data_IF_998046238321
#
_entry.id   IF_998046238321
#
_cell.length_a   1.000
_cell.length_b   1.000
_cell.length_c   1.000
_cell.angle_alpha   90.00
_cell.angle_beta   90.00
_cell.angle_gamma   90.00
#
_symmetry.space_group_name_H-M   'P 1'
#
loop_
_entity.id
_entity.type
_entity.pdbx_description
1 polymer ?
#
# COMPACT_ATOMS: atom_id res chain seq x y z
N UNK A 1 -9.52 -12.68 14.51
CA UNK A 1 -10.86 -11.76 14.72
C UNK A 1 -10.17 -10.85 14.84
N UNK A 2 -10.00 -10.01 14.99
CA UNK A 2 -9.48 -8.61 15.31
C UNK A 2 -9.64 -8.59 16.06
N UNK A 3 -8.36 -7.76 16.77
CA UNK A 3 -7.85 -7.67 18.28
C UNK A 3 -8.48 -6.26 19.13
N UNK A 4 -8.33 -5.31 18.16
CA UNK A 4 -9.48 -4.37 18.76
C UNK A 4 -10.59 -4.55 17.99
N UNK A 5 -11.78 -3.49 18.61
CA UNK A 5 -13.42 -3.47 17.44
C UNK A 5 -13.09 -3.13 16.14
N UNK A 6 -13.96 -3.00 15.57
CA UNK A 6 -14.09 -2.66 13.80
C UNK A 6 -15.08 -1.89 13.71
N UNK A 7 -14.45 -0.62 14.26
CA UNK A 7 -15.87 0.62 14.65
C UNK A 7 -16.96 0.61 13.30
N UNK A 8 -17.82 1.24 13.59
CA UNK A 8 -18.67 1.15 12.67
C UNK A 8 -19.15 2.65 12.93
N UNK A 9 -19.88 3.32 12.09
CA UNK A 9 -20.13 4.67 12.28
C UNK A 9 -21.08 5.37 13.77
N UNK A 10 -21.91 4.48 14.31
CA UNK A 10 -22.63 4.37 15.32
C UNK A 10 -22.32 4.46 16.70
N UNK A 11 -20.54 3.36 16.31
CA UNK A 11 -19.84 3.43 17.31
C UNK A 11 -18.87 4.60 17.91
N UNK A 12 -19.03 5.78 17.23
CA UNK A 12 -17.81 7.15 17.38
C UNK A 12 -19.02 8.07 17.74
N UNK A 13 -17.88 8.90 18.37
CA UNK A 13 -18.22 10.68 18.62
C UNK A 13 -18.67 11.56 17.35
N UNK A 14 -19.23 11.83 17.39
CA UNK A 14 -19.48 13.03 16.10
C UNK A 14 -18.07 13.73 15.62
N UNK A 15 -17.24 14.01 15.91
CA UNK A 15 -15.82 14.31 15.51
C UNK A 15 -15.36 12.94 14.66
N UNK A 16 -15.18 11.77 15.76
CA UNK A 16 -15.29 10.45 14.74
C UNK A 16 -16.06 10.27 13.78
N UNK A 17 -17.42 10.19 13.42
CA UNK A 17 -18.73 10.16 12.39
C UNK A 17 -17.90 10.86 11.52
N UNK A 18 -17.37 12.41 11.44
CA UNK A 18 -16.79 13.42 10.69
C UNK A 18 -15.61 12.57 9.26
N UNK A 19 -14.87 11.64 10.59
CA UNK A 19 -13.59 11.11 10.06
C UNK A 19 -14.21 10.13 9.21
N UNK A 20 -15.20 9.10 9.68
CA UNK A 20 -15.57 8.14 9.08
C UNK A 20 -16.79 8.33 7.72
N UNK A 21 -17.29 9.06 7.45
CA UNK A 21 -17.56 9.86 6.37
C UNK A 21 -17.11 10.02 5.43
N UNK A 22 -15.69 10.57 5.72
CA UNK A 22 -14.55 11.50 4.65
C UNK A 22 -13.97 9.97 4.02
N UNK A 23 -13.67 8.78 4.97
CA UNK A 23 -12.94 8.21 4.60
C UNK A 23 -13.54 7.07 3.83
N UNK A 24 -15.55 6.73 4.04
CA UNK A 24 -15.89 6.35 3.52
C UNK A 24 -16.20 6.90 2.01
N UNK A 25 -16.40 7.72 2.06
CA UNK A 25 -16.61 8.76 0.78
C UNK A 25 -15.58 8.68 -0.34
N UNK A 26 -13.80 8.33 0.30
CA UNK A 26 -12.85 8.48 -0.92
C UNK A 26 -13.06 6.92 -1.00
N UNK A 27 -13.39 5.99 -0.68
CA UNK A 27 -13.28 4.67 -1.07
C UNK A 27 -14.11 3.86 -1.36
N UNK A 28 -15.72 4.15 -1.68
CA UNK A 28 -17.11 3.75 -1.68
C UNK A 28 -16.63 3.16 0.13
N UNK A 29 -16.34 2.65 0.57
CA UNK A 29 -16.68 2.11 2.34
C UNK A 29 -15.34 2.39 2.97
N UNK A 30 -16.18 1.95 4.62
CA UNK A 30 -14.44 2.00 5.16
C UNK A 30 -13.91 0.27 5.60
N UNK A 31 -12.77 0.77 4.92
CA UNK A 31 -12.15 -0.70 4.97
C UNK A 31 -11.58 -0.76 6.27
N UNK A 32 -11.67 -2.81 6.65
CA UNK A 32 -11.78 -3.05 8.10
C UNK A 32 -10.11 -2.21 8.84
N UNK A 33 -8.92 -2.15 8.09
CA UNK A 33 -7.92 -1.70 8.31
C UNK A 33 -8.15 0.12 9.06
N UNK A 34 -9.24 0.86 8.31
CA UNK A 34 -9.82 2.22 9.04
C UNK A 34 -10.46 1.78 9.46
N UNK A 35 -11.95 0.86 9.65
CA UNK A 35 -12.45 0.64 11.06
C UNK A 35 -11.51 0.45 12.41
N UNK A 36 -10.52 -0.54 12.34
CA UNK A 36 -9.69 -0.63 13.34
C UNK A 36 -9.01 0.72 13.64
N UNK A 37 -8.46 1.35 12.79
CA UNK A 37 -7.66 2.58 12.91
C UNK A 37 -8.55 3.57 13.57
N UNK A 38 -9.95 3.74 13.68
CA UNK A 38 -10.95 4.87 13.86
C UNK A 38 -11.22 4.41 15.39
N UNK A 39 -10.55 3.37 16.26
CA UNK A 39 -10.22 3.72 17.78
C UNK A 39 -9.49 4.89 18.61
N UNK A 40 -8.72 5.40 17.39
CA UNK A 40 -8.57 6.44 17.59
C UNK A 40 -8.31 7.55 16.08
N UNK A 41 -9.60 8.58 16.18
CA UNK A 41 -9.71 8.86 15.02
C UNK A 41 -8.96 10.04 14.35
N UNK A 42 -8.20 10.52 15.34
CA UNK A 42 -7.37 11.06 14.95
C UNK A 42 -5.85 10.71 13.97
N UNK A 43 -5.56 9.46 14.30
CA UNK A 43 -4.62 8.50 13.46
C UNK A 43 -5.42 8.01 12.54
N UNK A 44 -6.29 7.74 12.33
CA UNK A 44 -7.48 7.41 10.91
C UNK A 44 -7.12 8.65 9.96
N UNK A 45 -7.73 9.69 10.78
CA UNK A 45 -7.75 11.19 9.51
C UNK A 45 -6.49 10.75 8.90
N UNK A 46 -5.23 11.05 9.74
CA UNK A 46 -3.99 11.44 9.02
C UNK A 46 -3.21 10.18 8.57
N UNK A 47 -3.45 9.06 8.49
CA UNK A 47 -3.35 7.34 7.77
C UNK A 47 -4.48 7.90 6.61
N UNK A 48 -5.24 7.96 6.63
CA UNK A 48 -6.41 8.21 5.48
C UNK A 48 -6.23 8.81 4.69
N UNK A 49 -5.92 10.00 5.10
CA UNK A 49 -5.43 11.54 4.20
C UNK A 49 -3.70 11.37 3.38
N UNK A 50 -2.76 10.53 4.77
CA UNK A 50 -1.97 10.08 3.26
C UNK A 50 -2.27 8.94 2.09
N UNK A 51 -3.03 8.07 2.73
CA UNK A 51 -3.34 7.19 1.89
C UNK A 51 -4.27 7.51 0.61
N UNK A 52 -4.76 8.80 1.27
CA UNK A 52 -5.90 9.42 -0.06
C UNK A 52 -4.90 10.28 -1.14
N UNK A 53 -3.82 10.93 -0.75
CA UNK A 53 -2.76 11.47 -1.58
C UNK A 53 -1.83 10.33 -2.59
N UNK A 54 -1.64 9.31 -1.44
CA UNK A 54 -1.02 8.29 -3.00
C UNK A 54 -1.59 7.89 -3.75
N UNK A 55 -3.04 7.95 -3.48
CA UNK A 55 -3.95 6.70 -4.74
C UNK A 55 -4.45 7.58 -5.16
N UNK A 56 -4.91 8.88 -5.00
CA UNK A 56 -5.46 10.11 -6.17
C UNK A 56 -5.04 11.27 -6.35
N UNK A 57 -3.82 11.49 -5.82
CA UNK A 57 -3.14 12.48 -6.04
C UNK A 57 -1.67 12.49 -6.06
N UNK A 58 -0.73 11.85 -6.03
CA UNK A 58 0.37 11.46 -6.06
C UNK A 58 0.68 11.29 -7.87
N UNK A 59 1.62 12.03 -8.06
CA UNK A 59 2.50 12.43 -9.83
C UNK A 59 2.90 11.21 -9.69
N UNK A 60 3.11 10.35 -9.50
CA UNK A 60 3.75 8.65 -10.15
C UNK A 60 2.86 8.03 -11.14
N UNK A 61 3.19 7.58 -12.45
CA UNK A 61 2.01 6.54 -12.68
C UNK A 61 1.88 5.53 -12.14
N UNK A 62 0.46 5.38 -12.14
CA UNK A 62 -0.27 4.46 -11.44
C UNK A 62 0.31 2.59 -11.32
N UNK A 63 0.78 2.62 -12.07
CA UNK A 63 1.76 0.87 -12.71
C UNK A 63 3.03 0.90 -12.02
N UNK A 64 3.61 1.93 -12.01
CA UNK A 64 4.61 2.39 -11.11
C UNK A 64 4.36 2.28 -9.42
N UNK A 65 3.41 3.21 -9.14
CA UNK A 65 2.83 3.06 -7.89
C UNK A 65 2.45 1.47 -7.60
N UNK A 66 1.48 0.90 -8.08
CA UNK A 66 0.34 -0.20 -7.62
C UNK A 66 2.07 -1.61 -7.50
N UNK A 67 2.74 -1.62 -8.55
CA UNK A 67 4.39 -2.19 -8.62
C UNK A 67 5.18 -2.29 -7.34
N UNK A 68 5.42 -0.46 -6.96
CA UNK A 68 5.54 -0.10 -5.29
C UNK A 68 4.89 -1.21 -3.98
N UNK A 69 3.62 -1.01 -4.34
CA UNK A 69 2.50 -1.64 -3.38
C UNK A 69 2.31 -2.35 -3.25
N UNK A 70 2.56 -3.97 -3.88
CA UNK A 70 2.45 -5.20 -4.59
C UNK A 70 3.94 -5.72 -3.80
N UNK A 71 5.02 -5.26 -4.24
CA UNK A 71 6.66 -5.53 -4.19
C UNK A 71 6.24 -5.61 -2.57
N UNK A 72 6.09 -4.66 -2.13
CA UNK A 72 6.11 -4.10 -0.13
C UNK A 72 5.29 -5.13 0.09
N UNK A 73 3.74 -5.71 -0.20
CA UNK A 73 2.88 -6.10 0.29
C UNK A 73 4.04 -7.90 0.41
N UNK A 74 4.29 -8.01 -0.85
CA UNK A 74 4.89 -9.31 -0.81
C UNK A 74 6.13 -9.63 -0.16
N UNK A 75 6.69 -8.56 0.11
CA UNK A 75 7.90 -8.77 1.19
C UNK A 75 7.86 -8.83 2.68
N UNK A 76 6.49 -8.53 2.76
CA UNK A 76 6.32 -8.35 3.91
C UNK A 76 5.11 -9.23 5.13
N UNK A 77 4.88 -10.37 3.91
CA UNK A 77 3.33 -11.34 3.71
C UNK A 77 1.88 -10.52 4.18
N UNK A 78 2.13 -9.03 3.39
CA UNK A 78 1.05 -8.63 4.02
C UNK A 78 -0.45 -9.15 3.00
N UNK A 79 -1.06 -10.23 3.20
CA UNK A 79 -1.99 -11.04 2.26
C UNK A 79 -3.34 -9.89 2.05
N UNK A 80 -3.53 -8.90 3.20
CA UNK A 80 -4.38 -8.04 2.94
C UNK A 80 -4.04 -6.87 1.70
N UNK A 81 -3.12 -6.36 1.77
CA UNK A 81 -2.50 -5.27 0.94
C UNK A 81 -2.39 -6.20 -0.54
N UNK A 82 -1.99 -7.22 -0.65
CA UNK A 82 -2.20 -8.31 -1.83
C UNK A 82 -3.00 -7.95 -2.27
N UNK A 83 -4.21 -8.55 -1.71
CA UNK A 83 -5.71 -8.76 -2.53
C UNK A 83 -6.31 -7.15 -2.65
N UNK A 84 -6.34 -6.58 -2.14
CA UNK A 84 -6.66 -4.77 -2.25
C UNK A 84 -5.79 -4.63 -3.34
N UNK A 85 -4.97 -4.87 -3.74
CA UNK A 85 -4.02 -4.27 -4.67
C UNK A 85 -3.91 -4.64 -5.78
N UNK A 86 -3.89 -6.16 -6.13
CA UNK A 86 -3.48 -7.16 -7.50
C UNK A 86 -4.57 -6.28 -8.38
N UNK A 87 -6.04 -6.80 -7.87
CA UNK A 87 -6.79 -6.24 -8.95
C UNK A 87 -6.43 -4.30 -9.59
N UNK A 88 -6.33 -3.63 -8.72
CA UNK A 88 -6.00 -2.50 -8.96
C UNK A 88 -4.49 -2.28 -9.42
N UNK A 89 -3.62 -2.88 -9.55
CA UNK A 89 -2.69 -2.99 -10.24
C UNK A 89 -2.91 -3.76 -11.72
N UNK A 90 -3.43 -4.72 -11.99
CA UNK A 90 -4.01 -4.78 -13.19
C UNK A 90 -4.46 -3.73 -14.34
N UNK A 91 -5.89 -3.05 -13.12
CA UNK A 91 -6.31 -2.12 -13.76
C UNK A 91 -5.60 -0.91 -14.28
N UNK A 92 -4.36 -0.73 -13.52
CA UNK A 92 -3.50 0.27 -14.12
C UNK A 92 -2.09 -0.04 -14.52
N UNK A 93 -2.43 -0.89 -15.67
CA UNK A 93 -1.66 -1.86 -16.63
C UNK A 93 -0.56 -2.01 -16.21
N UNK A 94 0.07 -2.88 -14.80
CA UNK A 94 0.82 -3.61 -14.63
C UNK A 94 0.47 -4.78 -15.13
N UNK A 95 2.13 -5.19 -16.10
CA UNK A 95 1.74 -6.56 -16.67
C UNK A 95 1.95 -7.83 -16.09
N UNK A 96 1.34 -8.74 -16.68
CA UNK A 96 1.16 -10.35 -16.04
C UNK A 96 2.69 -10.88 -14.81
N UNK A 97 3.31 -10.59 -16.36
CA UNK A 97 4.80 -11.27 -15.62
C UNK A 97 5.69 -10.38 -14.24
N UNK A 98 5.21 -8.95 -14.43
CA UNK A 98 5.82 -8.14 -13.11
C UNK A 98 4.79 -8.63 -11.98
N UNK A 99 3.50 -8.74 -12.03
CA UNK A 99 2.78 -9.56 -10.70
C UNK A 99 3.28 -10.70 -10.45
N UNK A 100 3.43 -11.85 -11.24
CA UNK A 100 3.75 -13.01 -11.02
C UNK A 100 5.21 -13.24 -10.66
N UNK A 101 5.99 -11.98 -11.28
CA UNK A 101 7.73 -12.16 -10.55
C UNK A 101 7.68 -11.39 -9.41
N UNK A 102 6.68 -10.67 -8.73
CA UNK A 102 6.57 -10.24 -7.74
C UNK A 102 5.77 -11.40 -6.77
N UNK A 103 4.75 -12.14 -7.14
CA UNK A 103 3.97 -12.93 -6.48
C UNK A 103 5.25 -14.22 -5.78
N UNK A 104 6.26 -14.79 -7.25
CA UNK A 104 7.25 -15.56 -6.44
C UNK A 104 8.23 -14.95 -5.71
N UNK A 105 8.64 -13.81 -5.67
CA UNK A 105 9.06 -13.53 -4.33
C UNK A 105 10.59 -13.44 -4.97
N UNK A 106 10.99 -13.97 -6.16
CA UNK A 106 12.05 -13.76 -7.04
C UNK A 106 13.00 -12.80 -7.18
N UNK A 107 13.68 -12.75 -7.34
CA UNK A 107 14.75 -11.44 -7.75
C UNK A 107 13.87 -11.50 -9.24
N UNK A 108 13.97 -9.37 -9.64
CA UNK A 108 13.11 -9.32 -10.92
C UNK A 108 14.02 -9.59 -11.82
N UNK A 109 14.22 -10.49 -12.12
CA UNK A 109 15.68 -11.09 -13.52
C UNK A 109 14.80 -11.13 -14.44
N UNK A 110 14.82 -10.88 -15.99
CA UNK A 110 14.17 -10.80 -16.87
C UNK A 110 13.06 -9.97 -17.10
N UNK A 111 12.87 -9.08 -15.96
CA UNK A 111 11.87 -8.01 -16.03
C UNK A 111 12.47 -7.02 -17.34
N UNK A 112 11.58 -6.02 -17.97
CA UNK A 112 12.44 -5.02 -18.04
C UNK A 112 13.03 -3.88 -17.09
N UNK A 113 14.56 -3.45 -17.34
CA UNK A 113 15.17 -2.62 -16.14
C UNK A 113 14.30 -1.44 -15.49
N UNK A 114 13.08 -1.09 -16.34
CA UNK A 114 12.61 0.56 -15.69
C UNK A 114 11.62 -0.14 -15.16
N UNK A 115 11.52 -1.69 -15.11
CA UNK A 115 10.36 -2.33 -13.83
C UNK A 115 10.51 -3.26 -12.87
N UNK A 116 11.91 -3.62 -13.60
CA UNK A 116 12.55 -4.29 -12.38
C UNK A 116 12.96 -3.11 -10.95
N UNK A 117 13.37 -2.29 -11.41
CA UNK A 117 13.82 -1.43 -10.46
C UNK A 117 12.94 -0.55 -9.14
N UNK A 118 11.53 -0.69 -9.56
CA UNK A 118 11.11 -0.79 -8.67
C UNK A 118 10.69 -1.62 -7.51
N UNK A 119 10.62 -2.78 -8.45
CA UNK A 119 10.30 -4.15 -7.71
C UNK A 119 11.50 -4.01 -6.21
N UNK A 120 12.77 -3.68 -7.55
CA UNK A 120 14.22 -4.06 -6.21
C UNK A 120 14.43 -2.46 -5.04
N UNK A 121 13.38 -1.85 -5.62
CA UNK A 121 13.69 -0.63 -4.65
C UNK A 121 12.45 -0.77 -3.68
N UNK A 122 11.21 -1.74 -4.05
CA UNK A 122 10.29 -1.83 -2.58
C UNK A 122 11.20 -2.70 -1.65
N UNK A 123 12.09 -4.00 -2.27
CA UNK A 123 12.23 -5.17 -1.11
C UNK A 123 13.46 -3.88 -0.50
N UNK A 124 14.51 -3.41 -1.34
CA UNK A 124 15.61 -2.89 -0.30
C UNK A 124 15.23 -2.13 0.52
N UNK A 125 13.95 -1.36 0.51
CA UNK A 125 13.66 -0.26 1.26
C UNK A 125 12.53 -1.21 2.53
N UNK A 126 11.80 -2.26 2.50
CA UNK A 126 11.05 -3.38 3.26
C UNK A 126 12.52 -4.46 3.90
N UNK A 127 13.28 -4.69 3.22
CA UNK A 127 14.17 -5.27 4.05
C UNK A 127 15.61 -4.61 4.96
N UNK A 128 15.45 -3.76 4.58
CA UNK A 128 16.76 -2.57 5.21
C UNK A 128 15.98 -1.38 5.69
N UNK A 129 17.21 -0.06 5.41
CA UNK A 129 16.32 1.03 6.13
C UNK A 129 17.03 2.13 4.85
N UNK A 130 17.26 1.73 4.09
CA UNK A 130 17.14 2.63 2.72
C UNK A 130 17.62 1.90 1.56
N UNK A 131 17.57 2.47 0.46
CA UNK A 131 18.26 2.02 -0.97
C UNK A 131 19.43 2.08 -1.53
N UNK A 132 20.35 1.45 -1.65
CA UNK A 132 21.49 1.17 -2.10
C UNK A 132 21.89 2.50 -3.01
N UNK A 133 23.09 3.10 -3.23
CA UNK A 133 23.38 4.36 -4.01
C UNK A 133 23.38 3.87 -5.47
N UNK A 134 23.10 2.48 -5.73
CA UNK A 134 22.54 1.63 -7.06
C UNK A 134 21.70 1.96 -7.21
N UNK A 135 20.40 1.65 -6.56
CA UNK A 135 19.20 1.48 -6.89
C UNK A 135 18.34 3.12 -6.95
N UNK A 136 19.03 3.80 -6.05
CA UNK A 136 18.58 5.54 -5.81
C UNK A 136 18.78 5.96 -7.18
N UNK A 137 20.19 6.41 -7.47
CA UNK A 137 20.91 6.82 -8.72
C UNK A 137 19.53 5.93 -10.26
N UNK A 138 19.17 4.67 -10.06
CA UNK A 138 18.60 4.18 -11.59
C UNK A 138 17.14 4.78 -11.33
N UNK A 139 16.37 5.02 -10.05
CA UNK A 139 14.89 5.54 -9.23
C UNK A 139 15.03 7.13 -9.54
N UNK A 140 15.74 7.99 -9.31
CA UNK A 140 15.91 8.98 -9.48
C UNK A 140 16.56 9.54 -10.94
N UNK A 141 16.71 8.53 -11.93
CA UNK A 141 17.19 9.00 -12.95
C UNK A 141 15.68 8.75 -13.85
N UNK A 142 14.68 7.96 -13.06
CA UNK A 142 13.38 7.44 -14.50
C UNK A 142 12.66 8.62 -13.55
N UNK A 143 12.48 9.04 -12.47
CA UNK A 143 11.20 9.41 -11.49
C UNK A 143 11.59 11.19 -11.23
N UNK A 144 12.97 11.30 -11.17
CA UNK A 144 13.34 12.52 -10.86
C UNK A 144 13.24 12.66 -9.31
N UNK A 145 13.90 13.83 -8.27
CA UNK A 145 14.17 14.33 -7.00
C UNK A 145 12.72 13.63 -6.21
N UNK A 146 11.34 14.81 -7.13
CA UNK A 146 10.26 14.52 -6.03
C UNK A 146 9.58 13.18 -6.30
N UNK A 147 9.29 12.39 -7.00
CA UNK A 147 9.13 10.60 -7.55
C UNK A 147 10.08 9.74 -6.83
N UNK A 148 10.94 9.99 -6.44
CA UNK A 148 11.45 9.20 -5.88
C UNK A 148 11.04 10.02 -4.41
N UNK A 149 11.02 10.35 -3.76
CA UNK A 149 10.29 10.73 -2.46
C UNK A 149 9.25 10.12 -2.34
N UNK A 150 8.27 10.16 -3.63
CA UNK A 150 7.16 9.40 -3.43
C UNK A 150 7.16 8.34 -3.14
N UNK A 151 8.20 7.83 -4.03
CA UNK A 151 7.77 6.06 -3.67
C UNK A 151 8.73 5.63 -2.46
N UNK A 152 9.58 6.29 -2.11
CA UNK A 152 9.72 6.01 -0.58
C UNK A 152 8.74 5.66 0.54
N UNK A 153 7.68 6.90 0.33
CA UNK A 153 6.87 7.37 1.19
C UNK A 153 5.70 6.55 0.90
N UNK A 154 5.69 5.98 -0.45
CA UNK A 154 4.70 5.02 -0.82
C UNK A 154 4.84 3.66 -0.08
N UNK A 155 6.34 3.26 -0.26
CA UNK A 155 7.05 1.85 0.62
C UNK A 155 6.37 1.86 2.30
N UNK A 156 6.96 2.98 2.40
CA UNK A 156 7.25 3.47 4.06
C UNK A 156 5.62 3.27 4.21
N UNK A 157 4.53 3.83 3.87
CA UNK A 157 3.04 3.82 4.34
C UNK A 157 2.62 2.82 4.49
N UNK A 158 2.33 1.69 3.59
CA UNK A 158 1.91 0.18 3.03
C UNK A 158 3.06 -0.82 4.22
N UNK A 159 4.77 -0.28 4.52
CA UNK A 159 5.14 -1.04 5.15
C UNK A 159 4.56 -0.87 6.40
N UNK A 160 4.02 0.44 6.90
CA UNK A 160 3.50 1.12 8.26
C UNK A 160 2.31 -0.09 8.32
N UNK A 161 0.95 0.11 7.32
CA UNK A 161 -0.36 -0.45 7.33
C UNK A 161 -0.14 -1.77 7.15
N UNK A 162 1.17 -2.53 7.04
CA UNK A 162 0.99 -4.28 6.85
C UNK A 162 1.37 -4.52 8.86
N UNK A 163 1.91 -3.55 8.99
CA UNK A 163 2.27 -3.48 10.81
C UNK A 163 1.58 -3.62 11.40
N UNK A 164 0.24 -2.63 11.36
CA UNK A 164 -1.22 -2.25 11.73
C UNK A 164 -2.06 -3.53 10.94
N UNK A 165 -2.03 -4.17 10.35
CA UNK A 165 -2.96 -5.38 10.33
C UNK A 165 -2.65 -6.62 10.86
N UNK A 166 -1.03 -6.63 10.27
CA UNK A 166 -0.92 -8.23 11.09
C UNK A 166 -0.74 -8.22 12.78
N UNK A 167 -0.13 -6.73 13.35
CA UNK A 167 -0.35 -7.19 14.81
C UNK A 167 -1.92 -6.80 15.63
N UNK A 168 -3.10 -6.25 14.58
CA UNK A 168 -4.25 -6.12 14.91
C UNK A 168 -5.21 -7.33 14.66
N UNK A 169 -4.66 -8.36 14.02
CA UNK A 169 -5.12 -9.72 13.29
C UNK A 169 -6.30 -9.03 12.35
N UNK A 170 -6.14 -7.83 11.30
CA UNK A 170 -7.14 -7.62 10.49
C UNK A 170 -7.18 -8.87 9.24
N UNK A 171 -8.78 -9.09 9.02
CA UNK A 171 -8.83 -9.91 8.50
C UNK A 171 -9.55 -9.18 7.32
N UNK A 172 -9.30 -9.98 5.94
CA UNK A 172 -9.74 -9.35 4.73
C UNK A 172 -11.43 -8.69 4.62
N UNK A 173 -11.93 -7.73 3.65
CA UNK A 173 -12.90 -7.03 3.50
C UNK A 173 -13.88 -8.17 3.30
N UNK A 174 -15.23 -8.28 3.56
CA UNK A 174 -16.14 -9.26 2.99
C UNK A 174 -16.33 -8.76 1.57
N UNK A 175 -16.26 -9.98 0.39
CA UNK A 175 -16.36 -10.30 -0.72
C UNK A 175 -14.79 -9.73 -1.66
N UNK A 176 -13.87 -9.40 -0.43
CA UNK A 176 -12.18 -9.31 -1.04
C UNK A 176 -11.52 -10.68 -1.25
N UNK A 177 -11.22 -11.46 -2.60
CA UNK A 177 -10.97 -12.00 -2.88
C UNK A 177 -9.36 -12.58 -2.35
N UNK A 178 -8.69 -13.53 -1.44
CA UNK A 178 -7.64 -13.90 -1.61
C UNK A 178 -7.06 -14.00 -2.63
N UNK A 179 -6.51 -13.80 -3.04
CA UNK A 179 -5.29 -14.14 -4.41
C UNK A 179 -3.32 -14.33 -4.09
N UNK A 180 -3.52 -14.63 -2.80
CA UNK A 180 -2.19 -14.54 -2.15
C UNK A 180 -1.41 -15.74 -2.92
#
# INVERSE_FOLDING_TARGET
MAKVPLKSREDLPEAGQEVFDKIAGTRGRALNVFRALLNSPDTANAVAGLGEYIRYNSALDPAIRETAILATARELGAEYEWAHHEPAAREAGVRDEVIESIRSGKAPMGLPPKEGVFVQAAKELTRGTALTDRTHQAVEHLLGPAGTVELIVIVGYYSMLARVIASLDIELDEGVANTW
#
